data_IF_173744228825
#
_entry.id   IF_173744228825
#
_cell.length_a   1.000
_cell.length_b   1.000
_cell.length_c   1.000
_cell.angle_alpha   90.00
_cell.angle_beta   90.00
_cell.angle_gamma   90.00
#
_symmetry.space_group_name_H-M   'P 1'
#
loop_
_entity.id
_entity.type
_entity.pdbx_description
1 polymer ?
#
# COMPACT_ATOMS: atom_id res chain seq x y z
N UNK A 1 -39.69 1.62 29.53
CA UNK A 1 -39.84 2.05 28.07
C UNK A 1 -37.97 1.86 27.94
N UNK A 2 -37.91 0.66 27.93
CA UNK A 2 -36.15 0.16 27.65
C UNK A 2 -35.64 0.20 26.09
N UNK A 3 -35.00 1.62 25.81
CA UNK A 3 -34.22 1.68 24.58
C UNK A 3 -33.11 0.90 24.39
N UNK A 4 -33.44 0.05 23.57
CA UNK A 4 -32.39 -0.88 23.14
C UNK A 4 -31.29 0.46 22.23
N UNK A 5 -29.99 0.37 22.33
CA UNK A 5 -29.46 0.95 21.27
C UNK A 5 -29.08 0.38 20.84
N UNK A 6 -29.15 -0.55 19.08
CA UNK A 6 -28.24 -1.33 18.60
C UNK A 6 -27.33 -0.83 18.21
N UNK A 7 -26.00 -1.31 19.35
CA UNK A 7 -24.43 -0.90 18.52
C UNK A 7 -24.20 -1.34 16.98
N UNK A 8 -24.20 -0.08 16.64
CA UNK A 8 -23.44 -0.23 15.02
C UNK A 8 -22.52 -0.22 14.96
N UNK A 9 -21.41 -1.52 14.95
CA UNK A 9 -20.15 -2.35 14.89
C UNK A 9 -19.70 -1.10 13.94
N UNK A 10 -18.94 -0.53 13.50
CA UNK A 10 -17.93 0.61 12.70
C UNK A 10 -17.42 -0.02 12.40
N UNK A 11 -17.48 -0.97 10.92
CA UNK A 11 -15.86 -1.53 10.48
C UNK A 11 -14.87 -0.66 10.20
N UNK A 12 -13.94 -0.70 11.02
CA UNK A 12 -13.04 0.09 10.80
C UNK A 12 -12.42 -0.08 9.12
N UNK A 13 -12.60 1.23 8.47
CA UNK A 13 -11.99 0.87 7.50
C UNK A 13 -10.60 0.97 7.56
N UNK A 14 -9.44 -0.23 7.21
CA UNK A 14 -8.33 0.05 7.76
C UNK A 14 -7.76 0.97 6.33
N UNK A 15 -7.37 1.75 6.77
CA UNK A 15 -6.65 3.13 5.61
C UNK A 15 -5.29 2.33 4.68
N UNK A 16 -4.79 2.22 3.88
CA UNK A 16 -3.41 1.86 3.28
C UNK A 16 -2.80 2.29 3.81
N UNK A 17 -2.02 1.67 4.95
CA UNK A 17 -1.37 2.36 5.45
C UNK A 17 0.55 2.65 4.86
N UNK A 18 0.29 2.11 3.74
CA UNK A 18 1.70 2.03 3.11
C UNK A 18 1.74 2.64 1.78
N UNK A 19 2.37 3.42 1.22
CA UNK A 19 2.46 3.25 -0.21
C UNK A 19 2.45 1.90 -1.13
N UNK A 20 2.33 0.88 -0.75
CA UNK A 20 2.49 -0.35 -0.78
C UNK A 20 0.79 -0.89 -1.43
N UNK A 21 0.42 -0.27 -1.96
CA UNK A 21 -1.06 -1.04 -2.78
C UNK A 21 -1.97 -1.08 -2.02
N UNK A 22 -3.41 -0.60 -1.95
CA UNK A 22 -4.35 -0.41 -1.50
C UNK A 22 -4.93 -1.91 -0.31
N UNK A 23 -4.61 -1.91 0.76
CA UNK A 23 -5.22 -2.64 1.45
C UNK A 23 -6.51 -3.37 0.61
N UNK A 24 -7.56 -4.49 0.63
CA UNK A 24 -8.78 -4.97 0.63
C UNK A 24 -9.60 -3.98 1.74
N UNK A 25 -10.56 -2.94 0.86
CA UNK A 25 -11.47 -2.78 1.62
C UNK A 25 -12.62 -3.87 2.46
N UNK A 26 -12.51 -3.86 4.18
CA UNK A 26 -12.60 -4.72 4.31
C UNK A 26 -15.04 -4.33 3.91
N UNK A 27 -15.28 -5.02 2.97
CA UNK A 27 -16.76 -4.57 2.72
C UNK A 27 -18.08 -4.36 4.36
N UNK A 28 -18.49 -3.46 4.44
CA UNK A 28 -19.20 -3.43 5.36
C UNK A 28 -20.89 -4.23 5.29
N UNK A 29 -21.43 -4.89 5.72
CA UNK A 29 -22.40 -5.58 5.30
C UNK A 29 -23.15 -4.86 6.50
N UNK A 30 -23.87 -4.14 5.69
CA UNK A 30 -25.40 -2.74 5.91
C UNK A 30 -26.99 -3.59 5.62
N UNK A 31 -27.34 -4.02 6.49
CA UNK A 31 -28.74 -4.71 6.36
C UNK A 31 -29.79 -3.83 5.55
N UNK A 32 -29.87 -2.68 5.26
CA UNK A 32 -30.45 -1.45 4.73
C UNK A 32 -30.10 -1.79 3.21
N UNK A 33 -31.03 -2.08 2.44
CA UNK A 33 -31.42 -1.48 1.04
C UNK A 33 -30.11 -0.78 0.38
N UNK A 34 -28.99 -0.62 0.67
CA UNK A 34 -27.89 0.32 0.17
C UNK A 34 -27.44 0.08 -1.27
N UNK A 35 -27.10 1.26 -2.20
CA UNK A 35 -26.67 0.92 -3.35
C UNK A 35 -25.62 0.38 -3.11
N UNK A 36 -25.03 -0.85 -3.95
CA UNK A 36 -24.17 -1.56 -4.26
C UNK A 36 -22.85 -1.32 -4.77
N UNK A 37 -23.02 0.28 -4.42
CA UNK A 37 -21.26 0.57 -5.13
C UNK A 37 -21.31 1.68 -4.16
N UNK A 38 -20.11 1.56 -3.60
CA UNK A 38 -19.28 2.48 -3.01
C UNK A 38 -18.21 3.32 -3.67
N UNK A 39 -17.76 4.42 -3.01
CA UNK A 39 -16.71 5.45 -3.40
C UNK A 39 -15.66 5.64 -2.06
N UNK A 40 -14.64 5.76 -2.66
CA UNK A 40 -13.50 6.09 -1.20
C UNK A 40 -12.80 6.72 -1.80
N UNK A 41 -12.68 7.74 -1.47
CA UNK A 41 -11.02 8.69 -1.62
C UNK A 41 -10.11 9.39 -0.68
N UNK A 42 -8.96 8.98 -0.40
CA UNK A 42 -8.12 9.08 -0.11
C UNK A 42 -6.67 10.21 -0.35
N UNK A 43 -6.55 10.80 0.52
CA UNK A 43 -5.24 11.18 0.19
C UNK A 43 -4.22 11.45 1.13
N UNK A 44 -2.87 11.54 0.36
CA UNK A 44 -1.88 11.50 1.56
C UNK A 44 -0.53 12.24 1.19
N UNK A 45 0.03 12.34 2.40
CA UNK A 45 0.91 13.73 2.29
C UNK A 45 2.03 12.47 3.49
N UNK A 46 2.82 12.29 2.45
CA UNK A 46 3.70 11.84 2.91
C UNK A 46 5.29 12.39 2.57
N UNK A 47 5.87 12.15 3.65
CA UNK A 47 7.72 12.50 4.23
C UNK A 47 8.44 12.09 2.94
N UNK A 48 8.42 11.07 2.11
CA UNK A 48 8.78 10.21 1.60
C UNK A 48 8.05 9.48 0.30
N UNK A 49 8.18 8.62 -0.67
CA UNK A 49 8.03 7.57 -1.07
C UNK A 49 8.79 6.47 -1.01
N UNK A 50 8.61 5.29 -0.41
CA UNK A 50 9.03 3.90 -0.09
C UNK A 50 8.03 3.31 -0.47
N UNK A 51 8.27 2.00 -1.17
CA UNK A 51 7.60 1.25 -1.84
C UNK A 51 8.24 -0.57 -1.61
N UNK A 52 7.69 -1.20 -1.31
CA UNK A 52 8.44 -2.60 -1.10
C UNK A 52 10.03 -2.21 -0.04
N UNK A 53 10.74 -1.99 1.10
CA UNK A 53 11.51 -1.30 1.12
C UNK A 53 12.15 -0.40 0.41
N UNK A 54 12.09 0.49 -0.83
CA UNK A 54 13.34 0.77 -1.83
C UNK A 54 12.48 2.07 -1.18
N UNK A 55 13.20 2.79 -1.85
CA UNK A 55 13.00 4.39 -1.44
C UNK A 55 13.07 4.76 -3.25
N UNK A 56 12.08 4.94 -3.07
CA UNK A 56 11.37 5.64 -4.71
C UNK A 56 11.58 7.49 -4.63
N UNK A 57 11.09 8.06 -4.01
CA UNK A 57 11.23 9.68 -3.64
C UNK A 57 12.10 10.01 -2.46
N UNK A 58 12.77 10.38 -2.32
CA UNK A 58 13.61 10.93 -1.19
C UNK A 58 13.34 12.59 -1.04
N UNK A 59 11.79 12.55 -1.20
CA UNK A 59 10.96 14.21 -1.32
C UNK A 59 9.64 13.88 -0.45
N UNK A 60 8.78 14.99 -0.27
CA UNK A 60 7.53 15.17 0.33
C UNK A 60 6.92 14.89 -1.02
N UNK A 61 5.70 13.91 -0.71
CA UNK A 61 4.79 13.48 -1.76
C UNK A 61 3.89 13.69 -1.57
N UNK A 62 2.46 13.64 -2.76
CA UNK A 62 0.76 14.02 -2.50
C UNK A 62 0.55 12.62 -3.25
N UNK A 63 -0.18 12.00 -2.63
CA UNK A 63 -0.76 10.72 -3.21
C UNK A 63 -1.85 10.54 -3.14
N UNK A 64 -2.78 11.15 -4.18
CA UNK A 64 -4.34 11.11 -4.11
C UNK A 64 -4.83 9.60 -4.53
N UNK A 65 -6.02 9.01 -4.08
CA UNK A 65 -6.29 7.66 -4.73
C UNK A 65 -8.05 7.69 -5.03
N UNK A 66 -8.70 7.02 -5.54
CA UNK A 66 -10.20 6.93 -5.89
C UNK A 66 -10.32 5.42 -6.02
N UNK A 67 -10.80 4.81 -5.02
CA UNK A 67 -11.70 3.48 -5.11
C UNK A 67 -13.45 3.39 -5.71
N UNK A 68 -13.55 2.51 -6.50
CA UNK A 68 -14.98 2.48 -6.83
C UNK A 68 -15.30 0.87 -6.28
N UNK A 69 -15.71 0.44 -5.83
CA UNK A 69 -16.10 -1.04 -5.46
C UNK A 69 -17.96 -1.45 -5.17
N UNK A 70 -17.48 -2.40 -6.20
CA UNK A 70 -18.98 -3.04 -6.45
C UNK A 70 -19.50 -4.42 -5.14
N UNK A 71 -20.61 -4.24 -3.85
CA UNK A 71 -20.93 -4.95 -3.39
C UNK A 71 -21.81 -6.04 -3.83
N UNK A 72 -21.77 -7.11 -4.14
CA UNK A 72 -22.24 -8.68 -4.65
C UNK A 72 -23.13 -9.89 -3.31
N UNK A 73 -23.17 -8.86 -2.36
CA UNK A 73 -23.61 -9.96 -0.87
C UNK A 73 -22.24 -10.70 -0.83
N UNK A 74 -23.52 -11.94 -0.40
CA UNK A 74 -22.50 -13.24 -0.52
C UNK A 74 -21.64 -13.57 -1.48
N UNK A 75 -21.15 -13.44 -2.85
CA UNK A 75 -20.30 -13.41 -3.57
C UNK A 75 -19.61 -12.59 -3.62
N UNK A 76 -19.32 -11.74 -2.57
CA UNK A 76 -17.85 -11.09 -2.39
C UNK A 76 -17.79 -9.58 -2.82
N UNK A 77 -16.72 -8.82 -2.98
CA UNK A 77 -16.98 -7.67 -4.25
C UNK A 77 -16.04 -7.64 -4.81
N UNK A 78 -16.12 -6.43 -5.91
CA UNK A 78 -15.33 -6.22 -7.03
C UNK A 78 -14.81 -4.57 -6.91
N UNK A 79 -13.61 -4.42 -6.96
CA UNK A 79 -13.24 -2.95 -6.85
C UNK A 79 -12.28 -2.85 -8.38
N UNK A 80 -12.09 -1.75 -8.26
CA UNK A 80 -11.33 -0.68 -9.06
C UNK A 80 -10.63 0.61 -8.46
N UNK A 81 -9.45 0.73 -8.15
CA UNK A 81 -8.33 2.01 -7.72
C UNK A 81 -7.80 2.27 -8.66
N UNK A 82 -7.73 3.55 -8.25
CA UNK A 82 -6.53 4.61 -9.48
C UNK A 82 -5.78 5.48 -8.00
N UNK A 83 -4.96 5.02 -8.42
CA UNK A 83 -3.83 5.48 -7.33
C UNK A 83 -2.48 6.37 -7.87
N UNK A 84 -1.87 7.69 -7.37
CA UNK A 84 -1.02 8.21 -7.95
C UNK A 84 0.05 8.94 -6.85
N UNK A 85 1.09 8.82 -7.27
CA UNK A 85 2.08 9.88 -7.05
C UNK A 85 3.12 11.18 -7.70
N UNK A 86 2.59 12.36 -6.77
CA UNK A 86 3.51 13.52 -6.94
C UNK A 86 4.31 14.15 -6.25
N UNK A 87 5.59 14.33 -6.99
CA UNK A 87 6.50 15.21 -5.77
C UNK A 87 6.07 16.41 -5.89
N UNK A 88 6.04 16.84 -4.75
CA UNK A 88 5.98 18.01 -4.16
C UNK A 88 6.87 19.13 -4.11
N UNK A 89 8.38 18.75 -4.35
CA UNK A 89 9.35 19.45 -4.89
C UNK A 89 10.39 19.82 -5.99
N UNK A 90 11.14 20.71 -5.90
CA UNK A 90 11.79 20.85 -7.53
C UNK A 90 13.07 19.92 -7.02
N UNK A 91 13.51 19.26 -6.42
CA UNK A 91 14.77 18.25 -5.99
C UNK A 91 14.89 17.81 -6.75
N UNK A 92 15.42 16.63 -7.49
CA UNK A 92 15.73 15.35 -8.30
C UNK A 92 16.10 14.38 -6.98
N UNK A 93 15.15 13.64 -6.35
CA UNK A 93 15.90 13.36 -5.27
C UNK A 93 15.25 11.57 -5.83
N UNK A 94 14.85 11.40 -6.87
CA UNK A 94 14.09 10.44 -7.21
C UNK A 94 15.50 9.40 -7.60
N UNK A 95 15.19 7.61 -7.22
CA UNK A 95 16.31 7.03 -7.45
C UNK A 95 16.38 6.44 -8.79
N UNK A 96 15.09 6.67 -9.71
CA UNK A 96 15.18 6.67 -11.44
C UNK A 96 15.94 7.50 -12.20
N UNK A 97 16.73 7.88 -11.56
CA UNK A 97 17.81 8.73 -12.52
C UNK A 97 17.46 10.20 -13.39
N UNK A 98 16.28 9.80 -13.30
CA UNK A 98 15.45 11.32 -14.29
C UNK A 98 15.90 12.51 -14.52
N UNK A 99 16.30 12.82 -15.42
CA UNK A 99 17.27 13.71 -15.89
C UNK A 99 16.30 14.95 -15.74
N UNK A 100 16.92 16.49 -15.67
CA UNK A 100 16.87 17.46 -15.27
C UNK A 100 15.55 18.73 -15.36
N UNK A 101 14.53 17.94 -14.97
CA UNK A 101 13.30 18.66 -15.32
C UNK A 101 12.14 18.01 -14.95
N UNK A 102 12.21 18.02 -13.61
CA UNK A 102 10.56 17.58 -12.84
C UNK A 102 10.26 19.25 -12.17
N UNK A 103 9.15 19.23 -12.36
CA UNK A 103 8.68 20.64 -11.38
C UNK A 103 7.97 20.11 -10.25
N UNK A 104 7.87 20.65 -9.50
CA UNK A 104 6.93 20.71 -8.08
C UNK A 104 5.56 20.34 -9.14
N UNK A 105 4.94 18.92 -8.51
CA UNK A 105 3.73 18.71 -8.75
C UNK A 105 3.70 17.49 -10.26
N UNK A 106 4.78 16.94 -10.45
CA UNK A 106 5.37 16.01 -11.76
C UNK A 106 4.38 14.55 -10.67
N UNK A 107 3.86 13.99 -11.81
CA UNK A 107 3.49 12.51 -11.96
C UNK A 107 4.61 11.67 -11.89
N UNK A 108 4.84 11.04 -10.41
CA UNK A 108 6.46 10.20 -10.58
C UNK A 108 5.67 8.64 -11.11
N UNK A 109 4.37 8.14 -10.63
CA UNK A 109 3.60 7.37 -10.67
C UNK A 109 1.78 7.28 -10.82
N UNK A 110 1.47 6.37 -11.84
CA UNK A 110 -0.06 6.06 -11.26
C UNK A 110 -0.42 5.07 -11.71
N UNK A 111 -0.95 4.05 -11.23
CA UNK A 111 -1.43 3.27 -11.04
C UNK A 111 -3.07 2.80 -10.98
N UNK A 112 -3.34 1.12 -11.64
CA UNK A 112 -4.84 0.67 -11.74
C UNK A 112 -4.51 -0.73 -10.98
N UNK A 113 -6.05 -0.46 -10.47
CA UNK A 113 -5.96 -2.02 -9.54
C UNK A 113 -7.65 -2.50 -10.09
N UNK A 114 -7.34 -3.78 -9.99
CA UNK A 114 -9.01 -4.42 -10.34
C UNK A 114 -8.93 -5.57 -9.62
N UNK A 115 -10.06 -5.63 -8.90
CA UNK A 115 -9.63 -6.89 -7.78
C UNK A 115 -10.84 -7.60 -7.26
N UNK A 116 -11.05 -8.85 -7.02
CA UNK A 116 -12.26 -9.59 -6.19
C UNK A 116 -11.28 -9.34 -4.89
N UNK A 117 -12.41 -9.25 -3.93
CA UNK A 117 -12.44 -9.56 -2.27
C UNK A 117 -13.70 -10.68 -2.10
N UNK A 118 -13.43 -11.32 -1.15
CA UNK A 118 -14.36 -11.89 0.16
C UNK A 118 -13.67 -12.25 1.50
N UNK A 119 -14.64 -12.96 2.08
CA UNK A 119 -14.15 -13.44 3.57
C UNK A 119 -15.26 -14.72 3.82
N UNK A 120 -14.27 -15.66 4.73
CA UNK A 120 -14.87 -16.27 5.43
C UNK A 120 -14.50 -16.44 6.84
N UNK A 121 -16.00 -16.75 7.40
CA UNK A 121 -16.22 -16.56 9.05
C UNK A 121 -15.31 -17.89 9.33
N UNK A 122 -14.41 -18.03 9.98
CA UNK A 122 -14.42 -19.11 10.77
C UNK A 122 -14.54 -19.63 12.24
N UNK A 123 -15.83 -19.03 12.89
CA UNK A 123 -16.31 -19.08 14.04
C UNK A 123 -15.29 -18.79 14.96
N UNK A 124 -14.97 -19.49 15.86
CA UNK A 124 -14.05 -18.95 16.88
C UNK A 124 -12.70 -19.16 16.55
N UNK A 125 -12.16 -19.31 15.19
CA UNK A 125 -10.76 -18.74 14.96
C UNK A 125 -10.77 -17.68 14.09
N UNK A 126 -11.71 -16.72 14.11
CA UNK A 126 -11.59 -15.71 13.70
C UNK A 126 -11.92 -15.53 11.72
N UNK A 127 -11.62 -14.80 11.42
CA UNK A 127 -12.56 -14.10 10.33
C UNK A 127 -11.35 -14.38 8.90
N UNK A 128 -11.22 -14.97 8.15
CA UNK A 128 -10.19 -15.01 6.77
C UNK A 128 -10.94 -14.25 5.66
N UNK A 129 -10.17 -13.34 5.43
CA UNK A 129 -10.42 -12.13 4.31
C UNK A 129 -9.69 -12.61 3.25
N UNK A 130 -9.95 -12.49 1.89
CA UNK A 130 -8.67 -12.92 0.58
C UNK A 130 -9.07 -11.96 -0.64
N UNK A 131 -8.19 -11.94 -1.57
CA UNK A 131 -8.03 -10.76 -2.74
C UNK A 131 -7.57 -11.59 -3.54
N UNK A 132 -7.64 -11.43 -4.66
CA UNK A 132 -7.10 -11.90 -5.83
C UNK A 132 -7.04 -10.27 -6.99
N UNK A 133 -6.35 -9.97 -7.77
CA UNK A 133 -6.04 -8.74 -8.39
C UNK A 133 -4.89 -8.64 -8.90
N UNK A 134 -5.08 -7.40 -10.10
CA UNK A 134 -4.29 -6.86 -10.86
C UNK A 134 -3.75 -5.48 -10.88
N UNK A 135 -2.46 -5.31 -10.93
CA UNK A 135 -1.74 -3.71 -10.49
C UNK A 135 -1.05 -3.84 -12.13
N UNK A 136 -1.51 -2.56 -12.82
CA UNK A 136 -1.12 -2.05 -13.83
C UNK A 136 -0.15 -0.23 -13.39
N UNK A 137 1.28 -0.60 -13.60
CA UNK A 137 2.42 0.74 -12.89
C UNK A 137 2.09 1.37 -14.02
N UNK A 138 2.18 2.62 -13.90
CA UNK A 138 2.55 3.30 -15.32
C UNK A 138 3.09 4.50 -14.85
N UNK A 139 4.70 4.90 -15.15
CA UNK A 139 5.78 5.70 -15.17
C UNK A 139 5.50 6.67 -16.10
N UNK A 140 4.94 8.05 -16.25
CA UNK A 140 4.83 8.50 -17.27
C UNK A 140 5.72 9.99 -17.89
N UNK A 141 6.99 9.53 -16.81
CA UNK A 141 8.13 10.76 -16.53
C UNK A 141 9.62 9.44 -16.53
N UNK A 142 9.46 8.50 -16.76
CA UNK A 142 10.90 8.17 -17.26
C UNK A 142 11.88 8.45 -18.13
N UNK A 143 12.80 9.28 -17.74
CA UNK A 143 13.62 10.04 -18.53
C UNK A 143 13.72 10.49 -20.20
N UNK A 144 14.12 10.96 -20.43
CA UNK A 144 14.58 10.87 -21.76
C UNK A 144 15.39 9.75 -22.53
N UNK A 145 15.30 8.59 -22.03
CA UNK A 145 16.12 7.09 -22.45
C UNK A 145 14.86 5.98 -22.23
N UNK A 146 13.89 6.01 -21.80
CA UNK A 146 12.78 5.52 -21.10
C UNK A 146 11.71 5.82 -21.96
N UNK A 147 11.26 5.49 -23.13
CA UNK A 147 10.11 5.70 -23.84
C UNK A 147 8.87 6.01 -23.31
N UNK A 148 8.08 7.19 -23.13
CA UNK A 148 6.85 7.24 -22.22
C UNK A 148 6.32 6.42 -22.34
N UNK A 149 5.53 5.78 -21.12
CA UNK A 149 4.77 4.75 -21.05
C UNK A 149 5.44 3.57 -20.87
N UNK A 150 6.28 3.52 -19.59
CA UNK A 150 6.67 2.44 -19.29
C UNK A 150 5.65 1.31 -18.17
N UNK A 151 4.52 0.68 -18.77
CA UNK A 151 3.69 -0.11 -18.28
C UNK A 151 4.52 -2.19 -17.51
N UNK A 152 3.87 -1.90 -16.11
CA UNK A 152 4.23 -2.85 -15.88
C UNK A 152 3.50 -3.55 -15.07
N UNK A 153 3.20 -5.15 -14.86
CA UNK A 153 2.08 -5.14 -13.95
C UNK A 153 2.25 -6.26 -13.25
N UNK A 154 1.81 -6.24 -12.18
CA UNK A 154 1.98 -7.35 -11.26
C UNK A 154 -0.27 -8.84 -11.02
N UNK A 155 0.06 -9.69 -11.10
CA UNK A 155 -0.82 -10.55 -10.39
C UNK A 155 -0.68 -10.61 -8.62
N UNK A 156 -1.31 -10.65 -8.25
CA UNK A 156 -1.42 -11.01 -6.88
C UNK A 156 -2.26 -11.52 -6.13
N UNK A 157 -2.45 -12.11 -5.18
CA UNK A 157 -3.22 -12.78 -4.10
C UNK A 157 -2.49 -12.30 -2.71
N UNK A 158 -3.88 -11.70 -1.54
CA UNK A 158 -3.34 -11.20 -0.07
C UNK A 158 -4.65 -12.28 0.38
N UNK A 159 -3.92 -12.62 1.45
CA UNK A 159 -5.14 -13.34 2.50
C UNK A 159 -4.33 -12.43 4.01
N UNK A 160 -5.42 -12.17 4.27
CA UNK A 160 -5.87 -11.87 5.82
C UNK A 160 -6.47 -12.54 6.89
N UNK A 161 -5.88 -13.48 8.15
CA UNK A 161 -6.26 -13.86 9.26
C UNK A 161 -6.85 -12.87 10.81
N UNK A 162 -7.82 -12.61 10.43
CA UNK A 162 -8.20 -11.77 11.84
C UNK A 162 -8.34 -13.14 12.55
N UNK A 163 -7.51 -13.32 13.89
CA UNK A 163 -7.96 -14.45 14.99
C UNK A 163 -8.50 -13.73 16.06
N UNK A 164 -9.15 -12.47 16.21
CA UNK A 164 -9.49 -12.06 17.09
C UNK A 164 -8.69 -11.15 18.33
N UNK A 165 -7.10 -11.63 18.01
CA UNK A 165 -6.02 -11.44 19.22
C UNK A 165 -4.90 -10.80 18.08
N UNK A 166 -5.25 -10.69 17.00
CA UNK A 166 -4.13 -10.44 16.16
C UNK A 166 -4.98 -10.73 14.29
N UNK A 167 -3.79 -9.29 13.72
CA UNK A 167 -4.45 -9.97 12.27
C UNK A 167 -3.30 -10.43 11.55
N UNK A 168 -3.08 -11.13 11.08
CA UNK A 168 -2.14 -12.00 10.02
C UNK A 168 -2.10 -11.72 8.52
N UNK A 169 -1.00 -11.05 7.80
CA UNK A 169 -1.26 -10.99 6.21
C UNK A 169 -0.16 -11.83 5.79
N UNK A 170 -0.75 -11.90 4.53
CA UNK A 170 0.34 -12.89 3.44
C UNK A 170 -0.01 -12.31 1.94
N UNK A 171 0.69 -11.57 1.84
CA UNK A 171 0.48 -11.16 -0.04
C UNK A 171 1.36 -11.80 -1.09
N UNK A 172 0.98 -11.90 -1.71
CA UNK A 172 2.13 -12.65 -3.08
C UNK A 172 1.98 -11.81 -4.15
N UNK A 173 3.01 -11.66 -4.99
CA UNK A 173 3.06 -10.79 -5.84
C UNK A 173 4.11 -11.52 -7.20
N UNK A 174 3.14 -11.66 -8.70
CA UNK A 174 4.07 -12.14 -9.52
C UNK A 174 3.63 -11.10 -10.63
N UNK A 175 4.88 -10.24 -10.89
CA UNK A 175 4.95 -9.44 -11.84
C UNK A 175 5.70 -10.24 -13.67
N UNK A 176 4.98 -10.15 -14.16
CA UNK A 176 4.89 -11.00 -15.30
C UNK A 176 4.97 -10.17 -16.66
N UNK A 177 4.87 -9.15 -16.64
CA UNK A 177 5.20 -7.70 -17.78
C UNK A 177 5.91 -6.77 -17.05
N UNK A 178 6.93 -6.74 -17.52
CA UNK A 178 7.78 -5.31 -17.69
C UNK A 178 8.17 -4.68 -18.50
N UNK A 179 7.99 -3.32 -18.88
CA UNK A 179 8.71 -2.40 -19.72
C UNK A 179 9.58 -3.03 -21.01
N UNK A 180 10.57 -3.63 -20.48
CA UNK A 180 12.12 -3.79 -21.10
C UNK A 180 11.41 -6.06 -21.42
N UNK A 181 11.43 -5.70 -22.40
CA UNK A 181 11.47 -7.14 -23.31
C UNK A 181 12.43 -8.36 -23.07
N UNK A 182 11.95 -9.27 -22.18
CA UNK A 182 13.12 -10.54 -22.19
C UNK A 182 13.32 -9.82 -20.54
N UNK A 183 12.48 -9.13 -19.61
CA UNK A 183 13.06 -9.63 -18.18
C UNK A 183 12.45 -10.92 -17.36
N UNK A 184 12.80 -11.41 -16.16
CA UNK A 184 12.28 -12.48 -15.71
C UNK A 184 11.20 -11.93 -14.76
N UNK A 185 10.53 -12.95 -14.64
CA UNK A 185 9.55 -12.63 -13.86
C UNK A 185 9.84 -11.93 -12.51
N UNK A 186 9.07 -11.26 -11.85
CA UNK A 186 9.16 -11.26 -10.63
C UNK A 186 8.27 -11.69 -9.52
N UNK A 187 8.94 -11.96 -8.72
CA UNK A 187 8.15 -12.36 -7.26
C UNK A 187 8.06 -12.05 -5.84
N UNK A 188 7.61 -11.47 -5.33
CA UNK A 188 7.43 -10.79 -4.33
C UNK A 188 6.21 -11.52 -3.02
N UNK A 189 6.81 -11.65 -1.95
CA UNK A 189 6.24 -12.34 -1.07
C UNK A 189 6.35 -11.23 0.14
N UNK A 190 5.27 -10.50 0.92
CA UNK A 190 4.88 -10.22 2.16
C UNK A 190 3.95 -10.61 3.16
N UNK A 191 4.60 -10.68 4.58
CA UNK A 191 4.76 -11.34 5.58
C UNK A 191 4.02 -10.28 6.69
N UNK A 192 2.67 -10.04 7.38
CA UNK A 192 2.54 -8.66 8.23
C UNK A 192 1.80 -9.65 9.90
N UNK A 193 2.19 -8.95 10.44
CA UNK A 193 1.19 -9.00 11.58
C UNK A 193 0.53 -7.32 12.44
N UNK A 194 -0.60 -7.76 12.57
CA UNK A 194 -0.98 -6.21 12.95
C UNK A 194 -1.70 -6.46 14.40
N UNK A 195 -2.11 -5.64 15.09
CA UNK A 195 -3.32 -5.44 16.19
C UNK A 195 -4.09 -3.68 16.09
N UNK A 196 -5.34 -3.81 16.07
CA UNK A 196 -6.07 -2.57 16.18
C UNK A 196 -6.12 -2.36 17.60
N UNK A 197 -6.26 -1.45 17.86
CA UNK A 197 -6.56 -1.00 19.97
C UNK A 197 -7.35 0.34 19.49
N UNK A 198 -8.76 0.29 19.72
CA UNK A 198 -9.52 1.64 20.13
C UNK A 198 -9.32 1.95 20.93
N UNK A 199 -9.07 3.31 20.67
CA UNK A 199 -9.00 4.13 22.52
C UNK A 199 -10.28 4.28 23.00
N UNK A 200 -10.93 3.73 23.77
CA UNK A 200 -12.21 3.99 24.70
C UNK A 200 -12.15 5.35 25.28
N UNK A 201 -11.04 6.43 25.55
CA UNK A 201 -11.10 7.40 25.88
C UNK A 201 -11.14 8.36 24.61
N UNK A 202 -11.09 8.05 23.39
CA UNK A 202 -11.24 8.70 22.38
C UNK A 202 -12.05 8.38 21.20
N UNK A 203 -13.31 8.11 21.77
CA UNK A 203 -14.45 7.59 20.49
C UNK A 203 -14.09 8.00 18.80
N UNK A 204 -14.23 6.72 17.93
CA UNK A 204 -13.42 7.19 16.81
C UNK A 204 -11.86 6.79 16.37
N UNK A 205 -10.74 7.26 18.02
CA UNK A 205 -9.80 6.76 17.74
C UNK A 205 -9.21 5.33 17.77
N UNK A 206 -8.60 4.67 16.67
CA UNK A 206 -7.59 3.70 16.44
C UNK A 206 -6.27 3.83 16.23
N UNK A 207 -5.55 3.06 16.96
CA UNK A 207 -4.29 2.79 16.84
C UNK A 207 -3.71 1.90 16.62
N UNK A 208 -2.86 1.40 15.49
CA UNK A 208 -2.42 0.28 14.94
C UNK A 208 -0.75 0.08 14.86
N UNK A 209 -0.14 -0.70 15.39
CA UNK A 209 1.27 -1.20 15.31
C UNK A 209 0.96 -2.24 14.51
N UNK A 210 1.83 -2.38 13.13
CA UNK A 210 2.09 -3.18 12.25
C UNK A 210 3.69 -3.35 12.09
N UNK A 211 4.12 -5.32 12.08
CA UNK A 211 5.36 -5.49 11.28
C UNK A 211 5.43 -6.10 10.45
N UNK A 212 6.20 -6.23 8.97
CA UNK A 212 6.20 -6.30 7.77
C UNK A 212 7.08 -6.75 7.65
N UNK A 213 7.10 -7.83 6.69
CA UNK A 213 8.60 -8.59 6.13
C UNK A 213 8.11 -8.83 4.76
N UNK A 214 9.29 -8.37 3.32
CA UNK A 214 9.20 -8.94 1.98
C UNK A 214 10.20 -9.47 1.93
N UNK A 215 9.87 -10.38 0.97
CA UNK A 215 11.01 -11.10 0.42
C UNK A 215 10.86 -11.33 -1.34
N UNK A 216 11.52 -10.36 -1.57
CA UNK A 216 11.95 -10.98 -3.31
C UNK A 216 12.77 -11.65 -4.02
N UNK A 217 12.36 -12.22 -5.25
CA UNK A 217 13.10 -13.55 -5.68
C UNK A 217 14.62 -12.57 -6.08
N UNK A 218 15.67 -13.20 -7.12
CA UNK A 218 16.71 -12.70 -8.50
C UNK A 218 16.08 -10.98 -8.91
N UNK A 219 14.79 -11.75 -9.76
CA UNK A 219 14.47 -10.68 -10.80
C UNK A 219 14.27 -9.15 -9.83
N UNK A 220 12.86 -9.69 -9.40
CA UNK A 220 12.73 -8.94 -8.43
C UNK A 220 13.78 -7.29 -8.13
N UNK A 221 14.83 -8.66 -7.01
CA UNK A 221 16.05 -7.71 -6.77
C UNK A 221 16.65 -7.19 -7.86
N UNK A 222 17.10 -7.13 -8.90
CA UNK A 222 17.82 -6.88 -10.22
C UNK A 222 16.57 -5.80 -10.63
N UNK A 223 15.85 -5.84 -10.61
CA UNK A 223 14.77 -4.78 -11.27
C UNK A 223 14.82 -3.69 -10.54
N UNK A 224 14.61 -3.86 -8.97
CA UNK A 224 14.73 -2.52 -8.43
C UNK A 224 16.61 -2.06 -7.97
N UNK A 225 17.05 -2.89 -8.24
CA UNK A 225 18.48 -2.33 -8.18
C UNK A 225 19.71 -2.08 -9.46
N UNK A 226 19.07 -2.93 -10.74
CA UNK A 226 20.08 -2.36 -11.72
C UNK A 226 20.95 -3.53 -11.55
N UNK A 227 21.43 -4.17 -10.23
CA UNK A 227 22.64 -5.25 -10.07
C UNK A 227 22.28 -6.32 -10.65
N UNK A 228 22.77 -7.11 -11.61
CA UNK A 228 22.81 -8.10 -12.41
C UNK A 228 23.28 -9.34 -11.08
N UNK A 229 24.48 -9.68 -10.35
CA UNK A 229 24.33 -10.72 -9.70
C UNK A 229 23.94 -10.86 -8.01
N UNK A 230 22.26 -9.79 -8.35
CA UNK A 230 21.55 -9.83 -7.29
C UNK A 230 21.30 -11.52 -6.89
N UNK A 231 20.98 -11.59 -5.59
CA UNK A 231 20.60 -12.47 -5.26
C UNK A 231 18.95 -12.39 -4.51
N UNK A 232 18.27 -13.79 -4.23
CA UNK A 232 17.05 -13.36 -3.63
C UNK A 232 17.15 -12.56 -2.36
N UNK A 233 16.61 -12.00 -1.83
CA UNK A 233 16.62 -10.85 -0.36
C UNK A 233 15.61 -10.68 0.50
N UNK A 234 15.72 -10.84 1.52
CA UNK A 234 14.76 -9.75 1.94
C UNK A 234 14.73 -8.02 2.26
N UNK A 235 13.66 -7.76 1.11
CA UNK A 235 13.98 -6.39 0.53
C UNK A 235 13.10 -5.86 1.16
N UNK A 236 12.09 -6.01 2.51
CA UNK A 236 11.63 -5.06 3.27
C UNK A 236 11.18 -5.35 4.83
N UNK A 237 11.93 -4.58 6.01
CA UNK A 237 11.40 -5.21 7.17
C UNK A 237 10.82 -3.76 7.63
N UNK A 238 9.31 -3.99 7.76
CA UNK A 238 8.93 -2.10 8.35
C UNK A 238 8.14 -2.27 9.56
N UNK A 239 8.21 -1.58 10.52
CA UNK A 239 7.76 -1.35 12.06
C UNK A 239 6.81 -0.30 11.55
N UNK A 240 5.64 -0.23 11.91
CA UNK A 240 4.80 0.96 11.43
C UNK A 240 4.12 1.23 12.72
N UNK A 241 3.82 2.29 13.19
CA UNK A 241 2.92 3.09 13.73
C UNK A 241 1.76 3.90 13.56
N UNK A 242 0.49 3.50 13.35
CA UNK A 242 -0.45 4.57 12.76
C UNK A 242 -1.43 5.54 13.75
N UNK A 243 -2.09 5.91 13.61
CA UNK A 243 -3.16 6.42 14.17
C UNK A 243 -4.25 6.88 13.53
N UNK A 244 -5.97 6.87 13.09
CA UNK A 244 -6.92 6.60 12.46
C UNK A 244 -8.03 7.62 13.03
N UNK A 245 -8.45 8.50 13.04
CA UNK A 245 -9.58 8.93 13.85
C UNK A 245 -10.91 9.39 12.84
N UNK A 246 -11.81 8.44 13.14
CA UNK A 246 -12.96 9.00 12.30
C UNK A 246 -13.87 9.76 12.95
N UNK A 247 -13.73 11.08 11.91
CA UNK A 247 -14.27 12.36 12.21
C UNK A 247 -16.12 12.24 12.38
N UNK A 248 -16.48 11.56 11.14
CA UNK A 248 -17.73 11.17 11.33
C UNK A 248 -17.84 9.71 10.45
N UNK A 249 -19.04 9.65 9.84
CA UNK A 249 -19.67 8.24 8.69
C UNK A 249 -18.91 8.21 7.71
N UNK A 250 -18.83 9.74 7.14
CA UNK A 250 -18.24 9.62 6.00
C UNK A 250 -16.61 10.66 5.71
N UNK A 251 -16.19 10.43 6.93
CA UNK A 251 -15.28 11.22 6.81
C UNK A 251 -13.69 10.69 8.25
N UNK A 252 -12.77 10.52 7.58
CA UNK A 252 -11.67 10.00 8.67
C UNK A 252 -10.28 10.83 8.25
N UNK A 253 -9.34 11.13 9.26
CA UNK A 253 -8.30 11.25 8.92
C UNK A 253 -6.98 10.59 9.59
N UNK A 254 -5.94 10.24 9.29
CA UNK A 254 -4.59 9.27 9.74
C UNK A 254 -3.67 10.22 9.81
N UNK A 255 -2.71 9.49 10.65
CA UNK A 255 -0.89 9.37 10.36
C UNK A 255 -0.48 8.55 10.72
N UNK A 256 0.95 8.55 10.03
CA UNK A 256 1.79 7.15 10.10
C UNK A 256 2.99 7.57 10.31
N UNK A 257 3.77 6.78 10.90
CA UNK A 257 4.98 6.81 11.29
C UNK A 257 5.86 5.34 10.90
N UNK A 258 6.25 5.12 9.77
CA UNK A 258 7.33 3.93 9.65
C UNK A 258 9.10 3.83 10.12
N UNK A 259 9.62 2.83 10.32
CA UNK A 259 10.72 2.57 10.28
C UNK A 259 11.18 1.02 9.52
N UNK A 260 11.67 1.48 8.08
CA UNK A 260 11.89 0.15 7.21
C UNK A 260 13.53 -0.51 7.17
N UNK A 261 13.83 -1.28 7.82
CA UNK A 261 14.95 -1.49 7.71
C UNK A 261 15.32 -2.77 6.28
N UNK A 262 16.29 -2.64 5.89
CA UNK A 262 16.59 -3.60 4.76
C UNK A 262 18.14 -4.07 4.94
N UNK A 263 18.02 -5.75 5.24
CA UNK A 263 19.43 -6.30 5.81
C UNK A 263 20.21 -6.72 4.58
N UNK A 264 19.46 -6.60 3.42
CA UNK A 264 20.40 -6.92 2.41
C UNK A 264 21.56 -5.64 1.86
N UNK A 265 22.82 -6.74 1.74
CA UNK A 265 23.76 -5.21 1.35
C UNK A 265 23.08 -5.17 0.01
N UNK A 266 22.88 -6.05 -1.12
CA UNK A 266 22.66 -5.50 -2.50
C UNK A 266 21.70 -4.47 -2.57
N UNK A 267 20.73 -4.78 -1.95
CA UNK A 267 19.81 -3.28 -1.37
C UNK A 267 19.86 -2.64 -1.30
N UNK A 268 21.09 -2.24 -0.05
CA UNK A 268 21.55 -1.38 0.39
C UNK A 268 22.59 -0.53 -0.63
N UNK A 269 23.03 -1.25 -0.76
CA UNK A 269 24.34 -0.51 -2.26
C UNK A 269 23.73 0.10 -3.00
N UNK A 270 22.58 -0.50 -3.45
CA UNK A 270 21.57 0.20 -4.48
C UNK A 270 20.87 1.61 -4.15
N UNK A 271 20.71 1.86 -2.89
CA UNK A 271 20.15 2.88 -2.27
C UNK A 271 21.31 4.02 -2.17
N UNK A 272 22.02 3.32 -1.53
CA UNK A 272 23.90 4.18 -1.35
C UNK A 272 24.17 4.84 -2.75
N UNK A 273 24.02 3.99 -3.84
CA UNK A 273 24.10 4.83 -5.26
C UNK A 273 23.41 5.64 -6.19
N UNK A 274 22.45 5.54 -5.32
CA UNK A 274 20.87 6.00 -5.57
C UNK A 274 20.75 7.52 -5.15
N UNK A 275 21.58 7.93 -3.59
CA UNK A 275 20.97 8.75 -2.75
C UNK A 275 22.43 9.20 -2.54
N UNK A 276 23.38 8.43 -2.25
CA UNK A 276 24.30 9.52 -1.95
C UNK A 276 24.79 9.21 -0.44
N UNK A 277 23.74 8.55 0.19
CA UNK A 277 23.68 8.18 1.91
C UNK A 277 24.50 6.94 2.20
N UNK A 278 24.90 7.22 3.73
CA UNK A 278 25.93 5.94 3.90
C UNK A 278 24.90 5.24 4.94
N UNK A 279 23.80 5.60 5.30
CA UNK A 279 23.11 5.45 6.71
C UNK A 279 21.41 4.42 5.18
N UNK A 280 22.01 4.21 4.16
CA UNK A 280 20.61 4.01 3.03
C UNK A 280 20.22 2.68 3.62
N UNK A 281 20.64 2.03 4.73
CA UNK A 281 19.83 0.94 5.43
C UNK A 281 18.64 0.89 6.38
N UNK A 282 18.33 2.12 6.98
CA UNK A 282 16.95 2.65 7.71
C UNK A 282 16.79 3.69 7.10
N UNK A 283 14.87 3.95 7.14
CA UNK A 283 14.49 4.40 6.60
C UNK A 283 13.89 4.87 7.72
N UNK A 284 13.22 6.37 8.20
CA UNK A 284 12.32 6.58 8.63
C UNK A 284 11.44 8.03 7.96
N UNK A 285 10.19 6.74 7.99
CA UNK A 285 9.01 8.03 7.04
C UNK A 285 7.89 8.17 7.54
N UNK A 286 6.70 8.85 7.21
CA UNK A 286 5.48 8.90 7.32
C UNK A 286 4.73 10.29 6.92
N UNK A 287 3.57 10.23 7.71
CA UNK A 287 2.85 11.04 7.34
C UNK A 287 1.65 11.27 8.02
N UNK A 288 0.58 11.95 7.13
CA UNK A 288 -0.97 12.34 7.41
C UNK A 288 -1.82 12.07 6.54
N UNK A 289 -2.85 11.72 6.59
CA UNK A 289 -4.27 10.89 5.49
C UNK A 289 -4.99 11.71 5.55
N UNK A 290 -5.85 11.79 4.79
CA UNK A 290 -7.50 12.07 4.75
C UNK A 290 -8.47 10.87 3.83
N UNK A 291 -9.24 10.90 4.41
CA UNK A 291 -10.56 9.58 3.48
C UNK A 291 -11.50 10.03 3.77
N UNK A 292 -12.54 10.23 2.29
CA UNK A 292 -13.77 10.51 2.24
C UNK A 292 -14.72 8.93 1.40
N UNK A 293 -15.51 8.54 2.20
CA UNK A 293 -16.27 7.24 2.00
C UNK A 293 -18.00 7.85 1.46
N UNK A 294 -18.71 7.14 0.63
CA UNK A 294 -19.65 7.45 0.28
C UNK A 294 -20.42 5.94 -0.08
#
# INVERSE_FOLDING_TARGET
MKKTFAAVAASAVMLPLFADEAAPAEAAVSTESKCPVSVEATIDFLSDYVWRGTLLDKSPVYQPSVTISYDADEFGSLYFNYWTSLDLTHKRNTCWGGGNSRRNGSMIEQDFTLAYCNSLDLGDAGKLSYEIGHYWYDYPYNGPHHKAGSLSSDLYADLAWNTGYVKLGTKLLWGYYTAHEHEPATLYAEFSVSKDFNIEQVEGLTITPKALLGVGNVAFVQNNTGIRDAETAMADQTLSLSASYEVNEHFSIGAKINYTWTPSHTLRHARYMSWGEDNAHMLVWGGVSATLSF
#
